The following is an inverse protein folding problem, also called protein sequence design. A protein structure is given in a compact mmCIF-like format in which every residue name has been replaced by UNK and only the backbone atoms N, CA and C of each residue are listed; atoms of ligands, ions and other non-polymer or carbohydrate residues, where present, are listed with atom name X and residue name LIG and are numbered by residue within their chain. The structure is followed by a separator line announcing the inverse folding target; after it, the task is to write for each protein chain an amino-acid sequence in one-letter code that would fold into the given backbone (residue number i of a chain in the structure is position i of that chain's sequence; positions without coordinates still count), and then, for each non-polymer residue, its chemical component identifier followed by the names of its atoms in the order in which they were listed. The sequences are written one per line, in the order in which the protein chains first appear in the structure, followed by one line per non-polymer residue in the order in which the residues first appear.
data_IF_587620181397
#
_entry.id   IF_587620181397
#
_cell.length_a   1.000
_cell.length_b   1.000
_cell.length_c   1.000
_cell.angle_alpha   90.00
_cell.angle_beta   90.00
_cell.angle_gamma   90.00
#
_symmetry.space_group_name_H-M   'P 1'
#
loop_
_entity.id
_entity.type
_entity.pdbx_description
1 polymer ?
#
# COMPACT_ATOMS: atom_id res chain seq x y z
N UNK A 1 -15.99 19.25 9.33
CA UNK A 1 -15.84 20.79 9.78
C UNK A 1 -15.33 21.21 10.57
N UNK A 2 -14.13 21.53 11.15
CA UNK A 2 -14.15 21.26 12.71
C UNK A 2 -14.02 23.10 12.53
N UNK A 3 -14.66 24.11 13.42
CA UNK A 3 -14.45 25.34 13.53
C UNK A 3 -13.41 25.71 14.38
N UNK A 4 -12.25 25.71 14.23
CA UNK A 4 -11.68 26.84 15.65
C UNK A 4 -11.71 28.06 15.60
N UNK A 5 -11.86 28.75 17.09
CA UNK A 5 -12.29 30.53 16.96
C UNK A 5 -11.30 31.20 16.55
N UNK A 6 -10.33 31.21 15.98
CA UNK A 6 -9.14 31.58 15.53
C UNK A 6 -8.69 32.15 13.92
N UNK A 7 -9.24 31.95 13.40
CA UNK A 7 -9.01 32.75 12.09
C UNK A 7 -7.95 31.54 11.15
N UNK A 8 -7.34 30.60 12.10
CA UNK A 8 -5.95 30.00 11.05
C UNK A 8 -7.14 28.85 10.55
N UNK A 9 -7.56 29.21 9.20
CA UNK A 9 -7.77 27.80 8.31
C UNK A 9 -6.37 27.31 8.19
N UNK A 10 -6.13 26.07 8.55
CA UNK A 10 -5.76 24.68 8.50
C UNK A 10 -6.27 24.39 7.43
N UNK A 11 -5.78 24.74 5.85
CA UNK A 11 -6.20 23.92 4.48
C UNK A 11 -6.34 22.58 4.64
N UNK A 12 -7.98 22.29 4.53
CA UNK A 12 -8.15 20.76 5.12
C UNK A 12 -6.89 19.68 5.17
N UNK A 13 -6.88 19.24 6.36
CA UNK A 13 -5.53 17.86 6.83
C UNK A 13 -4.96 17.18 5.38
N UNK A 14 -3.69 17.83 4.91
CA UNK A 14 -2.95 16.65 3.94
C UNK A 14 -3.17 15.49 5.28
N UNK A 15 -4.48 14.52 4.42
CA UNK A 15 -4.99 13.38 5.06
C UNK A 15 -3.69 12.63 4.58
N UNK A 16 -3.16 12.27 5.56
CA UNK A 16 -1.84 10.94 4.71
C UNK A 16 -2.53 10.01 4.05
N UNK A 17 -2.26 9.60 2.86
CA UNK A 17 -2.64 8.36 2.62
C UNK A 17 -2.36 7.65 3.74
N UNK A 18 -3.51 6.38 3.40
CA UNK A 18 -2.92 5.69 4.47
C UNK A 18 -1.85 4.84 3.88
N UNK A 19 -0.80 4.38 4.95
CA UNK A 19 0.28 3.44 4.47
C UNK A 19 -0.09 2.03 4.50
N UNK A 20 -1.23 1.47 4.77
CA UNK A 20 -1.63 0.55 4.83
C UNK A 20 -2.51 -0.20 3.81
N UNK A 21 -2.37 -1.19 3.34
CA UNK A 21 -3.39 -1.92 2.22
C UNK A 21 -3.42 -3.13 2.17
N UNK A 22 -4.20 -4.57 2.08
CA UNK A 22 -4.97 -4.87 2.12
C UNK A 22 -4.17 -5.54 0.38
N UNK A 23 -3.96 -6.78 0.57
CA UNK A 23 -3.56 -7.40 -1.08
C UNK A 23 -4.32 -8.36 -1.60
N UNK A 24 -4.92 -7.25 -2.57
CA UNK A 24 -5.94 -8.12 -3.27
C UNK A 24 -5.16 -9.07 -4.26
N UNK A 25 -3.75 -9.23 -5.08
CA UNK A 25 -3.36 -10.12 -5.87
C UNK A 25 -1.90 -10.25 -6.02
N UNK A 26 -1.34 -11.18 -6.21
CA UNK A 26 -0.04 -11.42 -5.86
C UNK A 26 0.38 -11.53 -7.38
N UNK A 27 1.96 -10.89 -7.78
CA UNK A 27 2.53 -11.45 -8.86
C UNK A 27 3.35 -12.86 -8.52
N UNK A 28 3.85 -13.47 -9.71
CA UNK A 28 4.64 -14.82 -9.64
C UNK A 28 5.57 -14.74 -9.07
N UNK A 29 6.14 -13.61 -8.20
CA UNK A 29 7.64 -13.56 -7.46
C UNK A 29 8.72 -12.73 -8.62
N UNK A 30 9.96 -12.80 -7.77
CA UNK A 30 10.96 -12.67 -8.81
C UNK A 30 11.48 -13.08 -9.45
N UNK A 31 12.07 -12.98 -10.57
CA UNK A 31 12.57 -14.09 -11.36
C UNK A 31 14.22 -13.74 -10.89
N UNK A 32 15.25 -14.97 -10.69
CA UNK A 32 16.61 -14.93 -10.75
C UNK A 32 16.83 -15.02 -12.11
N UNK A 33 18.36 -14.10 -11.97
CA UNK A 33 19.25 -14.52 -13.35
C UNK A 33 19.22 -16.45 -13.87
N UNK A 34 19.65 -16.88 -12.80
CA UNK A 34 19.28 -18.26 -13.03
C UNK A 34 18.15 -19.05 -13.91
N UNK A 35 16.71 -18.19 -13.71
CA UNK A 35 15.39 -18.60 -14.67
C UNK A 35 14.79 -18.83 -13.35
N UNK A 36 15.49 -18.90 -11.91
CA UNK A 36 14.27 -19.68 -10.77
C UNK A 36 13.40 -18.31 -10.10
N UNK A 37 12.10 -18.78 -9.87
CA UNK A 37 10.82 -17.69 -9.23
C UNK A 37 11.57 -17.69 -7.88
N UNK A 38 11.86 -16.39 -7.08
CA UNK A 38 11.40 -16.58 -5.51
C UNK A 38 10.43 -15.78 -5.34
N UNK A 39 9.03 -16.63 -5.08
CA UNK A 39 8.01 -16.43 -3.89
C UNK A 39 8.00 -15.46 -3.51
N UNK A 40 6.44 -14.49 -3.61
CA UNK A 40 6.31 -13.38 -2.94
C UNK A 40 6.17 -14.14 -1.40
N UNK A 41 6.74 -13.12 -0.79
CA UNK A 41 6.60 -13.18 0.74
C UNK A 41 5.02 -12.87 1.18
N UNK A 42 4.49 -12.13 0.50
CA UNK A 42 3.21 -11.97 0.96
C UNK A 42 1.94 -12.43 0.06
N UNK A 43 0.73 -12.69 0.53
CA UNK A 43 -0.47 -13.62 0.20
C UNK A 43 -1.72 -12.96 -0.13
N UNK A 44 -2.57 -12.83 -0.79
CA UNK A 44 -3.39 -12.56 -1.08
C UNK A 44 -4.30 -12.45 0.00
N UNK A 45 -5.07 -11.15 0.52
CA UNK A 45 -5.40 -11.17 2.13
C UNK A 45 -4.85 -10.73 3.01
N UNK A 46 -3.31 -11.13 2.77
CA UNK A 46 -2.33 -10.18 4.21
C UNK A 46 -2.90 -8.37 4.04
N UNK A 47 -2.37 -7.93 5.13
CA UNK A 47 -2.47 -6.69 5.38
C UNK A 47 -0.92 -5.93 5.70
N UNK A 48 -0.82 -4.93 4.61
CA UNK A 48 0.82 -4.87 3.94
C UNK A 48 0.19 -3.01 4.64
N UNK A 49 1.83 -3.10 5.34
CA UNK A 49 2.47 -1.62 5.32
C UNK A 49 3.49 -1.47 4.76
N UNK A 50 3.32 -0.20 3.27
CA UNK A 50 4.24 0.29 2.34
C UNK A 50 4.74 2.15 2.52
N UNK A 51 5.63 2.07 1.60
CA UNK A 51 6.25 3.48 1.97
C UNK A 51 5.22 4.40 0.97
N UNK A 52 4.80 5.49 1.50
CA UNK A 52 4.30 6.92 1.31
C UNK A 52 3.78 7.08 -0.08
N UNK A 53 5.48 7.22 -0.83
CA UNK A 53 5.73 7.49 -2.18
C UNK A 53 6.44 6.50 -3.28
N UNK A 54 5.89 5.55 -2.41
CA UNK A 54 6.49 3.73 -3.48
C UNK A 54 5.05 3.33 -4.69
N UNK A 55 4.92 2.75 -5.50
CA UNK A 55 4.33 2.37 -6.12
C UNK A 55 3.80 2.87 -7.24
N UNK A 56 2.83 2.33 -8.12
CA UNK A 56 1.63 2.95 -9.18
C UNK A 56 0.22 2.99 -9.09
N UNK A 57 -0.65 4.36 -8.69
CA UNK A 57 -1.85 3.91 -8.57
C UNK A 57 -2.27 3.80 -10.17
N UNK A 58 -3.16 2.85 -10.40
CA UNK A 58 -4.22 2.20 -11.61
C UNK A 58 -5.29 2.31 -11.10
N UNK A 59 -6.40 2.49 -11.76
CA UNK A 59 -7.42 2.49 -11.74
C UNK A 59 -8.24 0.86 -12.74
N UNK A 60 -8.70 0.36 -12.26
CA UNK A 60 -9.06 -1.22 -12.78
C UNK A 60 -10.89 -1.96 -12.71
N UNK A 61 -11.32 -1.55 -12.91
CA UNK A 61 -12.74 -1.60 -13.16
C UNK A 61 -13.39 -0.72 -12.43
N UNK A 62 -13.26 0.24 -12.43
CA UNK A 62 -13.41 1.63 -11.67
C UNK A 62 -12.69 1.53 -10.04
N UNK A 63 -12.20 0.95 -9.41
CA UNK A 63 -11.49 1.08 -8.60
C UNK A 63 -10.30 1.66 -8.67
N UNK A 64 -9.54 2.28 -7.77
CA UNK A 64 -8.30 2.65 -7.24
C UNK A 64 -7.55 1.79 -6.72
N UNK A 65 -6.72 1.26 -7.11
CA UNK A 65 -5.92 0.19 -7.11
C UNK A 65 -3.98 0.83 -7.10
N UNK A 66 -3.27 0.21 -6.11
CA UNK A 66 -1.82 0.40 -5.68
C UNK A 66 -1.25 -0.34 -6.10
N UNK A 67 -0.48 -0.68 -7.13
CA UNK A 67 0.68 -1.98 -7.05
C UNK A 67 2.15 -1.68 -7.23
N UNK A 68 2.14 -2.22 -5.68
CA UNK A 68 3.42 -2.17 -5.16
C UNK A 68 4.77 -2.95 -5.55
N UNK A 69 6.39 -2.61 -5.58
CA UNK A 69 7.00 -3.60 -5.22
C UNK A 69 7.10 -4.47 -3.95
N UNK A 70 7.41 -5.64 -4.28
CA UNK A 70 7.92 -6.12 -2.42
C UNK A 70 8.74 -5.31 -1.99
N UNK A 71 9.85 -4.76 -2.41
CA UNK A 71 10.99 -3.95 -2.02
C UNK A 71 9.98 -2.45 -1.00
N UNK A 72 8.97 -2.58 -2.08
CA UNK A 72 8.28 -1.25 -1.05
C UNK A 72 7.41 -1.25 0.00
N UNK A 73 7.08 -2.58 0.32
CA UNK A 73 6.80 -3.35 1.40
C UNK A 73 7.45 -3.71 2.76
N UNK A 74 7.01 -2.68 3.77
CA UNK A 74 7.76 -2.40 5.10
C UNK A 74 7.70 -3.50 6.42
N UNK A 75 6.21 -3.85 6.23
CA UNK A 75 5.85 -4.98 7.16
C UNK A 75 4.54 -5.49 6.64
N UNK A 76 4.01 -6.70 7.66
CA UNK A 76 3.17 -7.30 7.43
C UNK A 76 2.49 -7.61 8.89
N UNK A 77 0.94 -6.82 8.73
CA UNK A 77 0.58 -6.92 10.02
C UNK A 77 -0.20 -8.32 10.30
N UNK A 78 0.85 -8.88 11.44
CA UNK A 78 -0.37 -10.06 12.13
C UNK A 78 -1.56 -9.33 12.23
N UNK A 79 -2.82 -10.07 11.88
CA UNK A 79 -3.82 -10.42 12.22
C UNK A 79 -3.74 -11.02 13.54
N UNK A 80 -3.64 -10.19 15.12
CA UNK A 80 -3.77 -11.32 16.41
C UNK A 80 -4.51 -11.90 16.42
N UNK A 81 -5.28 -12.73 16.09
CA UNK A 81 -6.89 -13.71 16.70
C UNK A 81 -6.56 -13.60 17.86
#
# INVERSE_FOLDING_TARGET
MEVTKGGIVLPDTVKEKPQEGKVLAVGPGRLTEDGKRIAMDVKVGDVVLYVKYGGTEVKIDGEELMILSENDILAKKASKK
#
